data_IF_402844722228
#
_entry.id   IF_402844722228
#
_cell.length_a   1.000
_cell.length_b   1.000
_cell.length_c   1.000
_cell.angle_alpha   90.00
_cell.angle_beta   90.00
_cell.angle_gamma   90.00
#
_symmetry.space_group_name_H-M   'P 1'
#
loop_
_entity.id
_entity.type
_entity.pdbx_description
1 polymer ?
#
# COMPACT_ATOMS: atom_id res chain seq x y z
N UNK A 1 4.27 -27.42 10.89
CA UNK A 1 4.33 -26.37 12.03
C UNK A 1 3.04 -25.15 11.25
N UNK A 2 2.36 -24.95 12.52
CA UNK A 2 1.09 -24.01 12.36
C UNK A 2 2.40 -22.74 12.68
N UNK A 3 1.51 -21.48 11.25
CA UNK A 3 2.18 -20.59 11.77
C UNK A 3 1.95 -19.72 13.42
N UNK A 4 2.18 -19.42 14.10
CA UNK A 4 2.06 -18.76 15.35
C UNK A 4 1.14 -17.67 14.82
N UNK A 5 0.18 -17.60 16.01
CA UNK A 5 -0.78 -16.53 16.05
C UNK A 5 -0.08 -15.22 16.38
N UNK A 6 -0.65 -14.23 15.28
CA UNK A 6 -0.56 -12.45 15.77
C UNK A 6 -0.78 -12.76 17.71
N UNK A 7 -1.85 -13.00 18.04
CA UNK A 7 -2.15 -12.53 19.08
C UNK A 7 -0.73 -13.19 20.44
N UNK A 8 0.04 -14.36 19.79
CA UNK A 8 1.22 -14.34 20.57
C UNK A 8 1.72 -13.34 20.76
N UNK A 9 2.26 -12.61 20.16
CA UNK A 9 3.70 -11.65 19.57
C UNK A 9 2.95 -10.32 20.04
N UNK A 10 1.44 -10.12 20.50
CA UNK A 10 0.40 -8.75 20.72
C UNK A 10 0.68 -8.31 21.94
N UNK A 11 0.62 -9.79 22.95
CA UNK A 11 0.72 -9.23 24.64
C UNK A 11 2.02 -9.25 24.67
N UNK A 12 3.14 -9.85 23.97
CA UNK A 12 4.56 -9.77 24.28
C UNK A 12 5.29 -8.20 24.22
N UNK A 13 4.66 -7.92 23.18
CA UNK A 13 4.69 -6.38 21.95
C UNK A 13 4.55 -5.32 23.61
N UNK A 14 3.03 -5.31 23.88
CA UNK A 14 2.21 -4.84 24.79
C UNK A 14 3.00 -4.69 26.15
N UNK A 15 3.82 -6.05 26.83
CA UNK A 15 4.41 -5.98 28.08
C UNK A 15 5.74 -5.30 27.76
N UNK A 16 6.47 -5.33 26.55
CA UNK A 16 7.69 -4.28 26.35
C UNK A 16 9.00 -5.01 25.90
N UNK A 17 8.41 -6.55 25.90
CA UNK A 17 8.90 -7.66 25.31
C UNK A 17 9.67 -7.57 24.03
N UNK A 18 11.10 -7.12 23.91
CA UNK A 18 11.78 -6.95 22.61
C UNK A 18 11.79 -7.98 22.08
N UNK A 19 11.91 -9.50 22.09
CA UNK A 19 12.37 -10.18 21.08
C UNK A 19 10.27 -10.81 20.18
N UNK A 20 9.89 -10.65 21.61
CA UNK A 20 7.94 -10.12 20.58
C UNK A 20 7.55 -9.02 19.71
N UNK A 21 8.12 -7.80 20.04
CA UNK A 21 8.41 -6.96 18.95
C UNK A 21 9.15 -7.19 17.78
N UNK A 22 10.31 -7.91 17.83
CA UNK A 22 11.01 -8.41 16.71
C UNK A 22 10.56 -9.22 15.47
N UNK A 23 9.75 -10.52 16.19
CA UNK A 23 9.09 -11.37 15.86
C UNK A 23 7.78 -10.93 15.04
N UNK A 24 6.75 -10.31 15.71
CA UNK A 24 6.02 -9.15 14.94
C UNK A 24 6.47 -8.10 14.18
N UNK A 25 7.57 -7.87 13.76
CA UNK A 25 8.35 -6.87 13.12
C UNK A 25 8.55 -7.73 11.75
N UNK A 26 9.41 -9.03 12.12
CA UNK A 26 9.36 -9.86 11.04
C UNK A 26 8.59 -10.74 10.24
N UNK A 27 7.75 -11.17 10.83
CA UNK A 27 6.31 -11.67 10.30
C UNK A 27 5.37 -10.45 9.43
N UNK A 28 5.59 -9.10 9.99
CA UNK A 28 4.79 -7.95 9.03
C UNK A 28 5.27 -7.52 8.10
N UNK A 29 6.60 -7.29 8.36
CA UNK A 29 7.34 -6.38 7.30
C UNK A 29 7.23 -6.33 5.72
N UNK A 30 7.57 -8.04 5.57
CA UNK A 30 7.49 -8.28 3.90
C UNK A 30 5.76 -7.74 3.50
N UNK A 31 5.11 -7.75 3.88
CA UNK A 31 3.70 -7.53 3.39
C UNK A 31 3.37 -5.92 3.59
N UNK A 32 3.70 -5.29 4.83
CA UNK A 32 3.83 -3.85 4.99
C UNK A 32 4.50 -2.81 4.11
N UNK A 33 5.35 -3.78 3.68
CA UNK A 33 6.53 -2.89 3.20
C UNK A 33 5.99 -2.83 1.39
N UNK A 34 5.50 -3.90 0.88
CA UNK A 34 4.85 -4.24 -0.47
C UNK A 34 3.83 -2.77 -0.62
N UNK A 35 2.78 -3.42 0.38
CA UNK A 35 2.06 -2.24 0.79
C UNK A 35 2.80 -0.81 0.56
N UNK A 36 3.57 -0.21 1.13
CA UNK A 36 4.43 1.16 1.26
C UNK A 36 4.67 1.15 -0.16
N UNK A 37 5.30 0.60 -0.68
CA UNK A 37 5.85 0.23 -2.38
C UNK A 37 4.72 0.91 -2.74
N UNK A 38 3.65 0.02 -2.89
CA UNK A 38 2.64 0.17 -3.54
C UNK A 38 1.78 1.72 -3.93
N UNK A 39 1.80 2.51 -2.56
CA UNK A 39 1.46 3.55 -2.21
C UNK A 39 2.34 4.59 -2.90
N UNK A 40 3.83 4.70 -2.52
CA UNK A 40 5.14 5.92 -2.44
C UNK A 40 5.75 5.50 -4.30
N UNK A 41 5.46 4.66 -4.83
CA UNK A 41 6.35 4.45 -6.14
C UNK A 41 7.68 4.71 -6.03
N UNK A 42 8.44 4.90 -4.47
CA UNK A 42 9.76 4.66 -4.18
C UNK A 42 9.91 3.97 -3.80
N UNK A 43 11.24 3.53 -3.37
CA UNK A 43 12.16 2.79 -2.28
C UNK A 43 12.20 2.95 -1.38
N UNK A 44 12.79 4.24 -1.56
CA UNK A 44 13.35 5.30 0.14
C UNK A 44 11.99 5.35 0.58
N UNK A 45 11.23 6.35 0.19
CA UNK A 45 10.35 6.94 0.60
C UNK A 45 9.39 5.67 1.12
N UNK A 46 9.37 4.47 0.80
CA UNK A 46 8.82 3.39 0.93
C UNK A 46 9.33 2.88 2.20
N UNK A 47 10.35 3.01 2.66
CA UNK A 47 10.99 2.39 3.42
C UNK A 47 11.02 3.39 4.87
N UNK A 48 11.02 4.97 4.70
CA UNK A 48 10.21 5.77 5.47
C UNK A 48 8.81 5.84 6.26
N UNK A 49 7.90 4.97 5.05
CA UNK A 49 6.60 4.73 5.45
C UNK A 49 6.21 3.69 6.29
N UNK A 50 6.90 2.54 5.89
CA UNK A 50 7.27 1.30 6.93
C UNK A 50 8.16 1.31 8.19
N UNK A 51 8.80 2.32 8.32
CA UNK A 51 9.20 2.77 10.07
C UNK A 51 8.13 3.40 10.55
N UNK A 52 7.95 4.47 10.14
CA UNK A 52 6.57 5.59 10.61
C UNK A 52 5.85 4.60 10.94
N UNK A 53 5.27 3.87 10.15
CA UNK A 53 4.09 3.10 10.33
C UNK A 53 3.86 1.89 11.69
N UNK A 54 5.78 0.92 11.76
CA UNK A 54 5.74 0.17 12.89
C UNK A 54 5.60 1.09 13.68
N UNK A 55 6.19 2.07 14.14
CA UNK A 55 6.20 3.18 15.53
C UNK A 55 4.80 3.83 15.81
N UNK A 56 4.13 3.80 14.72
CA UNK A 56 2.67 4.26 14.66
C UNK A 56 2.24 2.71 15.15
N UNK A 57 2.06 1.69 14.62
CA UNK A 57 1.27 0.61 15.21
C UNK A 57 1.69 -0.06 16.67
N UNK A 58 3.21 0.57 17.00
CA UNK A 58 3.53 -0.67 18.53
C UNK A 58 3.05 0.58 19.54
N UNK A 59 2.65 1.57 19.12
CA UNK A 59 2.06 3.03 20.01
C UNK A 59 0.99 2.34 19.77
N UNK A 60 -0.32 2.08 18.99
CA UNK A 60 -1.51 1.92 19.09
C UNK A 60 -1.75 0.45 19.15
N UNK A 61 -0.97 -0.52 19.74
CA UNK A 61 -1.29 -1.70 19.98
C UNK A 61 -2.10 -2.41 21.05
N UNK A 62 -2.05 -1.52 21.91
CA UNK A 62 -3.09 -1.36 23.28
C UNK A 62 -4.67 -1.20 22.69
N UNK A 63 -4.61 -0.46 21.46
CA UNK A 63 -5.63 0.02 21.11
C UNK A 63 -6.84 -0.97 20.19
N UNK A 64 -5.92 -1.90 20.24
CA UNK A 64 -6.56 -3.25 19.18
C UNK A 64 -7.66 -4.07 19.41
N UNK A 65 -8.77 -3.81 19.59
CA UNK A 65 -9.91 -4.38 20.32
C UNK A 65 -10.00 -6.24 20.19
N UNK A 66 -9.11 -6.82 19.42
CA UNK A 66 -9.17 -8.30 18.92
C UNK A 66 -10.08 -8.56 17.79
N UNK A 67 -11.24 -6.83 17.52
CA UNK A 67 -12.04 -7.72 16.63
C UNK A 67 -11.67 -7.51 14.86
N UNK A 68 -12.14 -9.09 14.44
CA UNK A 68 -11.44 -8.64 13.05
C UNK A 68 -9.94 -9.01 12.81
N UNK A 69 -8.95 -9.14 11.73
CA UNK A 69 -8.04 -9.42 11.58
C UNK A 69 -7.60 -8.34 12.17
N UNK A 70 -5.88 -8.33 12.69
CA UNK A 70 -4.77 -7.92 12.96
C UNK A 70 -4.49 -7.93 12.19
N UNK A 71 -4.11 -8.03 10.93
CA UNK A 71 -3.13 -7.60 9.76
C UNK A 71 -3.77 -6.90 9.06
N UNK A 72 -5.50 -6.99 8.76
CA UNK A 72 -6.42 -5.83 8.22
C UNK A 72 -5.75 -4.61 8.95
N UNK A 73 -6.02 -4.57 10.67
CA UNK A 73 -6.07 -3.38 11.46
C UNK A 73 -4.55 -2.94 11.67
N UNK A 74 -3.85 -3.91 11.45
CA UNK A 74 -2.39 -3.32 10.57
C UNK A 74 -1.86 -2.29 9.19
N UNK A 75 -2.59 -2.94 8.28
CA UNK A 75 -2.79 -2.39 7.14
C UNK A 75 -3.46 -1.05 6.98
N UNK A 76 -4.61 -1.16 7.93
CA UNK A 76 -5.24 0.57 7.89
C UNK A 76 -3.89 1.40 8.49
N UNK A 77 -3.39 1.09 9.68
CA UNK A 77 -2.15 2.18 10.19
C UNK A 77 -1.19 2.38 8.87
N UNK A 78 -0.88 1.50 7.90
CA UNK A 78 0.40 1.37 7.09
C UNK A 78 -0.35 2.49 6.09
N UNK A 79 -1.52 2.37 5.32
CA UNK A 79 -2.23 3.14 4.52
C UNK A 79 -2.77 4.44 4.94
N UNK A 80 -3.12 4.54 5.95
CA UNK A 80 -2.79 5.75 6.71
C UNK A 80 -1.91 6.48 6.69
N UNK A 81 -0.65 6.14 6.98
CA UNK A 81 0.57 6.64 7.25
C UNK A 81 1.03 7.20 5.96
N UNK A 82 0.68 6.71 5.11
CA UNK A 82 1.68 6.55 3.62
C UNK A 82 0.47 7.77 2.98
N UNK A 83 -1.04 7.95 2.95
CA UNK A 83 -2.08 8.62 2.85
C UNK A 83 -1.85 10.43 3.50
N UNK A 84 -0.99 10.09 4.76
CA UNK A 84 -0.51 11.53 5.34
C UNK A 84 0.82 11.86 4.60
N UNK A 85 1.39 11.11 4.50
CA UNK A 85 2.98 11.44 3.51
C UNK A 85 2.44 11.96 2.70
N UNK A 86 1.43 11.61 2.00
CA UNK A 86 1.58 11.87 0.05
C UNK A 86 0.69 13.27 0.56
N UNK A 87 0.08 13.71 1.07
CA UNK A 87 -0.87 14.83 1.67
C UNK A 87 0.00 15.82 1.91
N UNK A 88 1.20 15.44 2.69
CA UNK A 88 2.16 16.41 3.08
C UNK A 88 3.14 17.15 1.95
N UNK A 89 3.39 15.75 1.34
CA UNK A 89 4.19 16.26 0.03
C UNK A 89 3.25 16.99 -1.19
N UNK A 90 2.57 17.16 -1.23
CA UNK A 90 1.45 17.64 -2.53
C UNK A 90 1.26 16.85 -3.22
N UNK A 91 1.42 15.75 -3.49
CA UNK A 91 1.81 14.77 -4.28
C UNK A 91 0.44 14.11 -4.83
N UNK A 92 -0.48 14.37 -4.11
CA UNK A 92 -2.03 13.96 -4.76
C UNK A 92 -2.51 15.39 -5.44
N UNK A 93 -2.27 16.53 -5.40
CA UNK A 93 -2.67 17.66 -6.08
C UNK A 93 -1.79 17.35 -7.45
N UNK A 94 -0.53 16.94 -7.69
CA UNK A 94 0.29 17.02 -9.20
C UNK A 94 -0.13 15.64 -9.57
N UNK A 95 -1.16 15.15 -9.31
CA UNK A 95 -1.36 13.48 -10.51
C UNK A 95 -2.28 14.26 -11.42
N UNK A 96 -3.00 15.52 -12.23
CA UNK A 96 -3.30 15.99 -13.68
C UNK A 96 -2.56 15.89 -14.65
N UNK A 97 -1.12 16.04 -14.33
CA UNK A 97 -0.09 15.53 -14.95
C UNK A 97 0.34 14.55 -15.18
N UNK A 98 0.58 13.61 -16.63
CA UNK A 98 0.79 12.16 -16.76
C UNK A 98 2.55 12.35 -16.86
N UNK A 99 3.08 13.37 -17.13
CA UNK A 99 4.41 13.49 -16.95
C UNK A 99 5.58 13.18 -15.72
N UNK A 100 4.55 13.04 -14.45
CA UNK A 100 5.20 12.27 -13.32
C UNK A 100 4.97 11.13 -12.70
N UNK A 101 5.13 10.35 -14.02
CA UNK A 101 5.04 8.88 -13.52
C UNK A 101 6.88 8.21 -13.50
N UNK A 102 7.01 8.62 -12.45
CA UNK A 102 8.56 8.10 -12.01
C UNK A 102 8.73 6.12 -11.91
N UNK A 103 9.42 6.03 -12.90
CA UNK A 103 9.60 4.83 -13.28
C UNK A 103 10.25 4.39 -12.05
N UNK A 104 9.45 2.86 -11.57
CA UNK A 104 9.78 1.83 -10.28
C UNK A 104 11.19 1.42 -10.40
N UNK A 105 12.02 2.12 -10.12
CA UNK A 105 13.05 0.71 -10.03
C UNK A 105 12.76 -0.74 -9.70
N UNK A 106 13.31 -2.05 -10.27
CA UNK A 106 13.02 -3.50 -10.50
C UNK A 106 12.98 -3.99 -9.16
N UNK A 107 12.52 -3.23 -7.54
CA UNK A 107 12.84 -3.96 -6.54
C UNK A 107 11.46 -4.17 -5.67
N UNK A 108 10.78 -4.90 -6.99
CA UNK A 108 9.58 -5.50 -5.73
C UNK A 108 10.48 -6.61 -5.16
N UNK A 109 9.70 -6.74 -3.90
CA UNK A 109 10.50 -8.16 -3.29
C UNK A 109 10.39 -9.31 -3.89
N UNK A 110 11.16 -10.08 -3.52
CA UNK A 110 11.09 -11.20 -4.89
C UNK A 110 10.45 -12.23 -3.82
N UNK A 111 10.23 -11.98 -3.22
CA UNK A 111 9.13 -13.28 -2.11
C UNK A 111 7.46 -13.09 -3.16
N UNK A 112 7.23 -12.87 -4.38
CA UNK A 112 6.14 -12.97 -5.08
C UNK A 112 6.28 -13.62 -5.91
N UNK A 113 6.30 -15.15 -5.80
CA UNK A 113 6.80 -16.24 -7.18
C UNK A 113 5.80 -16.12 -7.99
N UNK A 114 4.94 -15.15 -8.47
CA UNK A 114 4.06 -15.17 -9.80
C UNK A 114 4.59 -14.09 -10.57
N UNK A 115 5.27 -14.28 -11.31
CA UNK A 115 5.57 -13.25 -12.68
C UNK A 115 4.56 -12.50 -13.11
N UNK A 116 3.35 -12.52 -13.48
CA UNK A 116 2.05 -12.14 -14.10
C UNK A 116 1.50 -10.96 -12.54
N UNK A 117 2.17 -11.22 -11.64
CA UNK A 117 1.84 -10.79 -10.10
C UNK A 117 2.52 -9.32 -10.05
N UNK A 118 3.59 -9.73 -10.43
CA UNK A 118 5.10 -8.60 -10.47
C UNK A 118 4.95 -7.60 -11.13
N UNK A 119 4.68 -8.07 -12.71
CA UNK A 119 4.12 -7.37 -14.22
C UNK A 119 2.80 -6.26 -13.45
N UNK A 120 2.15 -7.04 -13.05
CA UNK A 120 0.81 -5.87 -12.72
C UNK A 120 1.21 -4.94 -11.79
N UNK A 121 1.44 -5.30 -10.66
CA UNK A 121 2.28 -4.25 -9.70
C UNK A 121 3.42 -3.50 -10.35
N UNK A 122 3.64 -3.79 -11.22
CA UNK A 122 4.64 -2.51 -11.79
C UNK A 122 3.91 -1.31 -12.05
N UNK A 123 2.99 -2.19 -13.63
CA UNK A 123 2.10 -0.97 -13.91
C UNK A 123 0.72 -0.42 -13.02
N UNK A 124 0.82 -0.96 -12.11
CA UNK A 124 -0.10 -0.49 -10.79
C UNK A 124 1.02 1.05 -10.07
N UNK A 125 2.04 0.55 -10.12
CA UNK A 125 3.53 1.98 -9.77
C UNK A 125 3.80 2.88 -10.60
N UNK A 126 3.28 2.49 -11.77
CA UNK A 126 3.86 3.17 -12.83
C UNK A 126 2.48 4.05 -12.65
N UNK A 127 1.38 4.09 -12.38
CA UNK A 127 0.19 5.06 -12.51
C UNK A 127 0.82 6.52 -11.79
N UNK A 128 0.30 7.38 -11.92
CA UNK A 128 -0.12 8.92 -11.55
C UNK A 128 -0.15 8.39 -10.11
N UNK A 129 0.20 9.39 -8.93
CA UNK A 129 0.00 9.20 -7.32
C UNK A 129 -1.60 8.98 -7.06
N UNK A 130 -2.25 10.09 -7.79
CA UNK A 130 -3.67 10.42 -7.05
C UNK A 130 -4.47 9.14 -7.56
N UNK A 131 -4.44 8.52 -8.95
CA UNK A 131 -5.28 7.46 -10.06
C UNK A 131 -4.40 6.26 -9.06
N UNK A 132 -3.04 6.38 -9.11
CA UNK A 132 -2.45 4.95 -7.88
C UNK A 132 -3.39 4.90 -6.90
N UNK A 133 -3.32 5.74 -5.62
CA UNK A 133 -3.57 5.70 -4.60
C UNK A 133 -5.31 5.38 -4.51
N UNK A 134 -6.06 6.16 -5.20
CA UNK A 134 -7.48 5.41 -5.43
C UNK A 134 -7.49 4.08 -5.44
N UNK A 135 -6.75 3.91 -7.31
CA UNK A 135 -6.49 2.21 -7.36
C UNK A 135 -5.87 1.35 -6.45
N UNK A 136 -4.73 1.60 -5.39
CA UNK A 136 -5.32 0.81 -4.27
C UNK A 136 -5.90 0.48 -3.09
N UNK A 137 -6.59 1.90 -2.95
CA UNK A 137 -7.69 1.76 -1.78
C UNK A 137 -8.93 1.28 -2.29
N UNK A 138 -9.57 1.60 -3.64
CA UNK A 138 -10.45 0.85 -3.65
C UNK A 138 -10.21 -0.91 -4.40
N UNK A 139 -9.13 -1.24 -5.11
CA UNK A 139 -9.20 -2.15 -5.73
C UNK A 139 -8.24 -3.46 -4.79
N UNK A 140 -7.31 -3.12 -4.49
CA UNK A 140 -6.53 -4.10 -3.51
C UNK A 140 -6.97 -3.99 -1.60
N UNK A 141 -7.50 -2.67 -1.21
CA UNK A 141 -7.70 -2.36 0.43
C UNK A 141 -9.35 -2.87 0.32
N UNK A 142 -10.02 -2.75 -0.48
CA UNK A 142 -11.19 -2.62 -0.30
C UNK A 142 -12.32 -1.42 -0.04
N UNK A 143 -12.01 -0.35 0.23
CA UNK A 143 -12.57 0.77 0.54
C UNK A 143 -13.78 1.33 -0.17
N UNK A 144 -14.65 1.78 0.33
CA UNK A 144 -15.59 2.37 -0.19
C UNK A 144 -15.34 3.70 -0.95
N UNK A 145 -15.63 4.24 -2.07
CA UNK A 145 -15.51 5.34 -2.41
C UNK A 145 -16.13 6.78 -1.62
N UNK A 146 -17.06 6.08 -0.80
CA UNK A 146 -16.97 7.13 0.49
C UNK A 146 -16.02 7.59 1.52
N UNK A 147 -15.49 6.53 1.75
CA UNK A 147 -13.94 6.32 2.49
C UNK A 147 -13.06 6.74 1.71
N UNK A 148 -12.70 6.87 0.42
CA UNK A 148 -11.80 7.66 0.01
C UNK A 148 -11.97 8.71 -0.20
N UNK A 149 -13.20 9.21 -0.81
CA UNK A 149 -13.83 10.58 -0.80
C UNK A 149 -13.25 11.11 0.54
N UNK A 150 -13.33 10.90 1.78
CA UNK A 150 -13.43 11.55 3.01
C UNK A 150 -11.81 11.83 3.45
N UNK A 151 -11.26 10.40 2.84
CA UNK A 151 -9.39 10.06 3.22
C UNK A 151 -8.59 11.02 2.31
N UNK A 152 -9.19 11.12 1.18
CA UNK A 152 -8.48 11.99 0.21
C UNK A 152 -8.85 13.28 -0.11
N UNK A 153 -9.99 14.15 0.66
CA UNK A 153 -10.55 15.23 0.37
C UNK A 153 -10.78 15.51 -1.06
N UNK A 154 -11.54 14.21 -1.58
CA UNK A 154 -12.65 14.62 -2.72
C UNK A 154 -13.19 14.23 -2.96
N UNK A 155 -14.26 14.53 -4.25
CA UNK A 155 -15.69 14.04 -4.27
C UNK A 155 -15.82 12.38 -4.02
N UNK A 156 -16.70 11.58 -3.81
CA UNK A 156 -17.18 10.09 -4.37
C UNK A 156 -16.88 10.15 -5.81
N UNK A 157 -17.60 11.05 -6.57
CA UNK A 157 -17.67 11.14 -8.40
C UNK A 157 -16.19 11.10 -8.60
N UNK A 158 -15.38 12.10 -7.83
CA UNK A 158 -14.02 12.47 -8.07
C UNK A 158 -12.64 10.78 -7.84
N UNK A 159 -13.43 10.30 -6.81
CA UNK A 159 -13.11 8.84 -6.38
C UNK A 159 -13.33 7.92 -7.75
N UNK A 160 -14.54 7.99 -8.10
CA UNK A 160 -14.91 6.61 -9.20
C UNK A 160 -14.13 7.45 -10.72
N UNK A 161 -14.21 9.26 -10.82
CA UNK A 161 -13.47 8.84 -12.09
C UNK A 161 -11.66 8.80 -11.94
N UNK A 162 -11.38 9.19 -11.08
CA UNK A 162 -10.00 8.79 -11.00
C UNK A 162 -9.87 6.82 -11.45
N UNK A 163 -11.11 6.37 -10.45
CA UNK A 163 -10.88 5.16 -10.79
C UNK A 163 -10.75 4.62 -11.99
N UNK A 164 -11.74 5.33 -12.42
CA UNK A 164 -12.35 5.06 -14.30
C UNK A 164 -10.68 5.39 -14.82
N UNK A 165 -10.30 6.34 -14.79
CA UNK A 165 -8.88 6.71 -15.53
C UNK A 165 -7.86 5.98 -14.75
N UNK A 166 -7.21 5.49 -14.19
CA UNK A 166 -6.68 4.37 -13.54
C UNK A 166 -6.69 2.87 -14.52
N UNK A 167 -7.79 2.54 -14.43
CA UNK A 167 -7.89 1.34 -15.15
C UNK A 167 -8.17 1.46 -16.41
N UNK A 168 -8.34 2.84 -17.44
CA UNK A 168 -8.03 3.28 -18.61
C UNK A 168 -6.88 2.84 -19.13
N UNK A 169 -5.73 3.54 -17.80
CA UNK A 169 -3.97 4.02 -18.13
C UNK A 169 -3.37 2.44 -18.59
N UNK A 170 -4.07 1.50 -16.81
CA UNK A 170 -3.88 -0.04 -17.04
C UNK A 170 -3.97 -1.09 -18.23
N UNK A 171 -5.60 -0.77 -18.26
CA UNK A 171 -5.65 -1.58 -20.05
C UNK A 171 -4.17 -1.30 -21.09
N UNK A 172 -4.74 0.47 -21.60
CA UNK A 172 -3.58 0.45 -22.64
C UNK A 172 -2.07 -0.18 -22.35
N UNK A 173 -1.46 0.15 -21.21
CA UNK A 173 -0.20 -0.66 -20.46
C UNK A 173 -0.70 -2.02 -21.03
N UNK A 174 -1.73 -2.57 -20.63
CA UNK A 174 -1.16 -4.02 -20.65
C UNK A 174 -1.40 -4.75 -22.22
N UNK A 175 -2.35 -3.68 -23.07
CA UNK A 175 -2.54 -4.12 -24.42
C UNK A 175 -0.62 -3.78 -24.97
N UNK A 176 -0.35 -3.13 -24.51
CA UNK A 176 0.87 -2.65 -25.41
C UNK A 176 2.14 -3.61 -24.80
N UNK A 177 2.26 -3.77 -23.65
CA UNK A 177 2.69 -5.24 -23.31
C UNK A 177 2.67 -6.41 -24.09
N UNK A 178 1.23 -7.54 -24.40
CA UNK A 178 1.00 -8.43 -24.77
C UNK A 178 1.79 -7.99 -26.56
N UNK A 179 0.98 -6.92 -26.96
CA UNK A 179 1.72 -6.80 -28.33
C UNK A 179 2.96 -6.99 -28.34
N UNK A 180 3.72 -6.41 -27.46
CA UNK A 180 5.14 -6.22 -28.10
C UNK A 180 5.57 -8.16 -27.40
N UNK A 181 5.08 -8.80 -26.83
CA UNK A 181 5.89 -10.33 -26.81
C UNK A 181 4.91 -11.16 -27.87
N UNK A 182 4.60 -10.52 -28.63
CA UNK A 182 4.00 -10.93 -29.87
C UNK A 182 4.97 -11.34 -30.82
N UNK A 183 5.87 -10.48 -31.08
CA UNK A 183 6.87 -10.27 -32.08
C UNK A 183 8.39 -11.01 -31.42
#
# INVERSE_FOLDING_TARGET
>A
MEKPSYNDYIEGCIKGDRAAQKKLYEALSPKMFALCIRYMGDRDAAEDILQDGFVTLFSKLRSFSNEGSFEGWARRIFVNTALMSLRKNDALKLSDTLENARSLSSDVPSQIQNLGYKEIMQLVASLPTGYRTVFNMFAIEGFSHEEIAKALNISSAGSRSQLNRARAILQDKIRKSNEDKRI
#
